data_IF_978521345015
#
_entry.id   IF_978521345015
#
_cell.length_a   1.000
_cell.length_b   1.000
_cell.length_c   1.000
_cell.angle_alpha   90.00
_cell.angle_beta   90.00
_cell.angle_gamma   90.00
#
_symmetry.space_group_name_H-M   'P 1'
#
loop_
_entity.id
_entity.type
_entity.pdbx_description
1 polymer ?
#
# COMPACT_ATOMS: atom_id res chain seq x y z
N UNK A 1 -14.19 0.46 -13.46
CA UNK A 1 -13.04 1.10 -12.42
C UNK A 1 -13.77 -0.32 -11.30
N UNK A 2 -12.39 -1.27 -10.63
CA UNK A 2 -12.48 -2.02 -9.77
C UNK A 2 -11.68 -1.27 -8.61
N UNK A 3 -12.18 -1.50 -7.37
CA UNK A 3 -10.99 -0.92 -5.95
C UNK A 3 -11.47 -2.32 -4.90
N UNK A 4 -10.86 -2.08 -3.96
CA UNK A 4 -11.26 -2.36 -2.43
C UNK A 4 -11.66 -1.90 -2.06
N UNK A 5 -11.31 -0.20 -2.07
CA UNK A 5 -11.57 0.87 -0.91
C UNK A 5 -12.57 1.97 -1.98
N UNK A 6 -13.04 2.75 -1.78
CA UNK A 6 -13.77 3.48 -2.27
C UNK A 6 -13.96 5.02 -1.75
N UNK A 7 -12.96 5.88 -1.32
CA UNK A 7 -12.74 6.93 -0.89
C UNK A 7 -13.18 7.79 -1.32
N UNK A 8 -13.77 9.41 -1.04
CA UNK A 8 -14.43 10.21 -1.60
C UNK A 8 -13.47 10.58 -2.88
N UNK A 9 -12.67 10.89 -2.96
CA UNK A 9 -11.83 11.34 -4.31
C UNK A 9 -11.88 10.11 -5.53
N UNK A 10 -11.70 8.63 -5.06
CA UNK A 10 -12.32 8.09 -6.09
C UNK A 10 -13.93 8.09 -6.90
N UNK A 11 -14.51 7.96 -5.68
CA UNK A 11 -16.02 8.75 -5.54
C UNK A 11 -16.08 9.74 -6.94
N UNK A 12 -15.22 10.93 -6.76
CA UNK A 12 -15.53 11.90 -7.35
C UNK A 12 -14.81 11.41 -9.25
N UNK A 13 -13.48 10.98 -9.45
CA UNK A 13 -12.93 10.32 -10.57
C UNK A 13 -13.62 9.48 -10.90
N UNK A 14 -14.93 8.75 -9.97
CA UNK A 14 -16.09 7.69 -10.90
C UNK A 14 -16.81 8.56 -11.69
N UNK A 15 -17.30 9.33 -11.23
CA UNK A 15 -18.27 10.42 -11.60
C UNK A 15 -17.91 11.36 -12.77
N UNK A 16 -16.77 11.78 -12.94
CA UNK A 16 -16.39 12.51 -14.16
C UNK A 16 -16.07 11.84 -15.08
N UNK A 17 -15.55 10.59 -14.94
CA UNK A 17 -15.20 9.61 -15.90
C UNK A 17 -15.88 8.26 -16.47
N UNK A 18 -17.10 7.93 -15.61
CA UNK A 18 -17.63 7.60 -15.79
C UNK A 18 -19.01 7.72 -16.64
N UNK A 19 -19.95 7.26 -17.69
CA UNK A 19 -21.29 7.59 -18.09
C UNK A 19 -21.97 8.27 -16.78
N UNK A 20 -23.18 8.83 -16.88
CA UNK A 20 -24.40 8.93 -15.65
C UNK A 20 -24.92 7.75 -15.42
N UNK A 21 -25.33 6.79 -16.23
CA UNK A 21 -25.86 5.66 -15.73
C UNK A 21 -25.12 4.30 -15.90
N UNK A 22 -23.76 4.71 -14.82
CA UNK A 22 -22.69 3.70 -14.74
C UNK A 22 -23.80 3.17 -13.45
N UNK A 23 -23.47 1.10 -13.52
CA UNK A 23 -23.54 0.60 -12.56
C UNK A 23 -22.79 0.04 -11.43
N UNK A 24 -23.18 0.56 -10.08
CA UNK A 24 -21.97 0.51 -9.13
C UNK A 24 -22.46 -1.12 -8.51
N UNK A 25 -21.69 -2.04 -8.63
CA UNK A 25 -21.86 -3.58 -7.95
C UNK A 25 -20.72 -3.57 -6.67
N UNK A 26 -21.24 -3.46 -5.43
CA UNK A 26 -20.59 -3.87 -4.62
C UNK A 26 -20.52 -5.09 -3.59
N UNK A 27 -19.31 -5.85 -3.67
CA UNK A 27 -19.60 -7.08 -3.22
C UNK A 27 -18.62 -7.43 -1.31
N UNK A 28 -19.79 -7.28 -0.92
CA UNK A 28 -18.95 -7.91 0.62
C UNK A 28 -18.96 -6.19 1.24
N UNK A 29 -18.36 -5.85 1.89
CA UNK A 29 -18.17 -4.13 3.27
C UNK A 29 -16.88 -4.09 2.01
N UNK A 30 -17.05 -2.90 1.65
CA UNK A 30 -15.58 -2.16 1.44
C UNK A 30 -14.64 -1.98 2.76
N UNK A 31 -13.50 -2.18 2.31
CA UNK A 31 -12.11 -2.22 3.16
C UNK A 31 -12.45 -3.21 4.37
N UNK A 32 -13.14 -4.59 4.15
CA UNK A 32 -13.14 -5.42 4.90
C UNK A 32 -11.71 -6.38 3.79
N UNK A 33 -10.94 -7.17 5.21
CA UNK A 33 -9.82 -8.02 4.90
C UNK A 33 -10.96 -9.81 4.47
N UNK A 34 -9.91 -10.24 3.73
CA UNK A 34 -10.34 -11.69 3.00
C UNK A 34 -9.93 -12.75 3.82
N UNK A 35 -11.40 -13.40 4.90
CA UNK A 35 -11.16 -14.53 5.69
C UNK A 35 -9.80 -16.14 5.18
N UNK A 36 -9.16 -15.63 4.36
CA UNK A 36 -8.45 -16.53 4.28
C UNK A 36 -7.27 -15.77 4.22
N UNK A 37 -6.72 -14.38 4.88
CA UNK A 37 -5.71 -13.91 5.78
C UNK A 37 -5.64 -14.35 7.11
N UNK A 38 -4.71 -14.89 7.44
CA UNK A 38 -4.70 -15.45 9.06
C UNK A 38 -3.71 -14.11 9.40
N UNK A 39 -4.21 -13.35 10.25
CA UNK A 39 -3.90 -12.44 10.95
C UNK A 39 -3.24 -11.87 12.25
N UNK A 40 -2.22 -12.36 12.14
CA UNK A 40 -1.08 -12.03 13.91
C UNK A 40 -0.51 -10.88 13.98
N UNK A 41 -0.56 -10.54 15.28
CA UNK A 41 0.33 -8.83 15.63
C UNK A 41 1.57 -9.42 17.06
N UNK A 42 2.22 -8.83 16.59
CA UNK A 42 3.70 -9.09 17.53
C UNK A 42 3.55 -7.82 18.45
N UNK A 43 3.82 -7.76 19.70
CA UNK A 43 4.41 -6.69 20.33
C UNK A 43 5.86 -6.52 20.38
N UNK A 44 6.39 -5.41 19.54
CA UNK A 44 7.59 -5.18 19.31
C UNK A 44 7.86 -3.98 19.76
N UNK A 45 9.17 -3.62 20.43
CA UNK A 45 9.88 -2.19 20.49
C UNK A 45 10.81 -2.38 19.42
N UNK A 46 10.79 -0.55 18.83
CA UNK A 46 11.37 -0.44 17.90
C UNK A 46 13.37 -0.51 17.62
N UNK A 47 13.65 -1.04 18.92
CA UNK A 47 15.30 -1.76 19.00
C UNK A 47 15.09 -2.88 18.65
N UNK A 48 14.46 -3.50 18.92
CA UNK A 48 14.18 -5.01 18.90
C UNK A 48 13.58 -5.45 17.43
N UNK A 49 12.96 -5.01 16.82
CA UNK A 49 12.47 -5.04 15.55
C UNK A 49 13.16 -5.73 14.61
N UNK A 50 14.19 -5.62 13.91
CA UNK A 50 15.10 -6.35 13.43
C UNK A 50 15.30 -7.83 13.81
N UNK A 51 15.56 -7.96 14.84
CA UNK A 51 15.88 -9.41 15.62
C UNK A 51 14.38 -10.17 15.44
N UNK A 52 13.12 -9.40 15.78
CA UNK A 52 12.27 -10.31 15.90
C UNK A 52 11.81 -10.17 14.53
N UNK A 53 12.05 -9.72 13.57
CA UNK A 53 11.84 -9.95 12.02
C UNK A 53 12.46 -11.12 11.48
N UNK A 54 13.80 -11.18 11.88
CA UNK A 54 15.21 -11.95 11.59
C UNK A 54 14.26 -13.97 12.23
N UNK A 55 13.79 -13.98 13.30
CA UNK A 55 13.74 -14.55 14.14
C UNK A 55 11.92 -15.45 13.52
N UNK A 56 11.04 -14.41 13.45
CA UNK A 56 9.81 -14.52 12.64
C UNK A 56 10.49 -15.10 11.06
N UNK A 57 11.41 -15.12 10.29
CA UNK A 57 11.15 -15.28 9.03
C UNK A 57 12.05 -16.55 9.15
N UNK A 58 13.05 -16.77 10.31
CA UNK A 58 13.52 -17.86 10.40
C UNK A 58 12.28 -19.22 10.88
N UNK A 59 11.72 -18.74 11.80
CA UNK A 59 10.25 -20.04 12.31
C UNK A 59 9.51 -20.27 11.44
N UNK A 60 8.97 -19.22 10.48
CA UNK A 60 8.39 -19.46 9.37
C UNK A 60 9.04 -20.10 8.24
N UNK A 61 10.36 -20.42 7.77
CA UNK A 61 10.82 -21.17 6.79
C UNK A 61 11.12 -20.25 5.59
N UNK A 62 11.73 -21.03 4.38
CA UNK A 62 11.61 -20.17 3.18
C UNK A 62 10.31 -20.34 2.57
N UNK A 63 10.05 -19.08 1.93
CA UNK A 63 8.58 -19.06 1.81
C UNK A 63 8.80 -17.53 0.95
N UNK A 64 8.10 -16.98 0.35
CA UNK A 64 7.71 -15.63 -0.44
C UNK A 64 6.93 -14.86 0.58
N UNK A 65 8.23 -13.62 1.23
CA UNK A 65 7.92 -12.57 1.93
C UNK A 65 8.11 -11.36 1.96
N UNK A 66 6.51 -10.55 1.87
CA UNK A 66 6.70 -9.37 1.38
C UNK A 66 7.20 -8.49 2.74
N UNK A 67 7.73 -7.58 3.07
CA UNK A 67 7.86 -7.08 3.54
C UNK A 67 7.26 -5.18 3.83
N UNK A 68 6.57 -4.74 4.74
CA UNK A 68 6.41 -3.36 4.55
C UNK A 68 6.62 -2.32 5.69
N UNK A 69 7.60 -1.26 5.29
CA UNK A 69 8.29 -0.24 5.88
C UNK A 69 7.84 0.87 5.64
N UNK A 70 7.90 2.12 6.60
CA UNK A 70 7.26 3.48 6.38
C UNK A 70 8.02 4.29 5.66
N UNK A 71 9.54 4.22 5.66
CA UNK A 71 10.35 5.01 4.89
C UNK A 71 11.49 4.30 4.35
N UNK A 72 11.95 5.12 3.10
CA UNK A 72 12.86 4.60 2.42
C UNK A 72 14.28 3.94 3.03
N UNK A 73 14.78 4.78 4.09
CA UNK A 73 15.76 4.42 4.51
C UNK A 73 15.89 3.71 5.24
N UNK A 74 14.46 3.43 5.90
CA UNK A 74 14.30 1.89 6.75
C UNK A 74 14.25 0.47 5.58
N UNK A 75 13.78 0.64 4.13
CA UNK A 75 14.20 -0.19 3.46
C UNK A 75 15.34 -0.43 3.11
N UNK A 76 16.14 0.42 2.87
CA UNK A 76 17.58 -0.39 2.76
C UNK A 76 18.00 -0.74 4.40
N UNK A 77 18.04 -0.29 5.03
CA UNK A 77 18.48 -0.70 6.40
C UNK A 77 18.25 -1.79 6.83
N UNK A 78 16.51 -2.23 6.68
CA UNK A 78 15.95 -3.91 6.52
C UNK A 78 16.45 -4.71 5.56
N UNK A 79 17.05 -4.10 4.65
CA UNK A 79 17.62 -4.99 3.49
C UNK A 79 19.03 -5.58 3.80
N UNK A 80 20.15 -4.53 4.19
CA UNK A 80 21.40 -4.57 4.17
C UNK A 80 21.39 -5.35 5.92
N UNK A 81 20.42 -5.34 6.71
CA UNK A 81 20.11 -6.43 8.04
C UNK A 81 19.71 -7.65 7.63
N UNK A 82 18.87 -8.05 6.87
CA UNK A 82 18.95 -9.32 6.24
C UNK A 82 19.56 -9.72 5.53
N UNK A 83 20.54 -9.06 4.78
CA UNK A 83 21.28 -9.79 3.65
C UNK A 83 22.73 -10.00 4.69
N UNK A 84 23.04 -8.99 5.34
CA UNK A 84 24.03 -9.59 6.46
C UNK A 84 24.05 -10.82 7.28
N UNK A 85 22.11 -11.21 7.13
CA UNK A 85 22.16 -12.61 8.10
C UNK A 85 21.99 -13.78 7.25
N UNK A 86 22.86 -13.18 5.95
CA UNK A 86 22.20 -14.42 4.58
C UNK A 86 21.04 -14.90 4.49
N UNK A 87 19.95 -13.99 4.57
CA UNK A 87 18.88 -14.09 3.83
C UNK A 87 19.10 -13.31 2.69
N UNK A 88 18.35 -14.37 1.16
CA UNK A 88 18.52 -13.87 0.35
C UNK A 88 17.46 -12.74 0.16
N UNK A 89 17.33 -11.19 -0.20
CA UNK A 89 16.63 -9.98 -0.04
C UNK A 89 16.52 -8.97 -0.98
N UNK A 90 15.71 -8.30 -1.37
CA UNK A 90 15.54 -7.56 -2.23
C UNK A 90 14.71 -6.31 -1.84
N UNK A 91 14.82 -4.93 -2.55
CA UNK A 91 13.91 -4.23 -1.74
C UNK A 91 13.46 -2.94 -2.96
N UNK A 92 12.40 -2.54 -2.88
CA UNK A 92 12.05 -1.78 -3.90
C UNK A 92 11.01 -0.28 -3.07
N UNK A 93 11.67 0.67 -3.46
CA UNK A 93 11.04 2.06 -3.35
C UNK A 93 11.07 2.96 -4.12
N UNK A 94 10.42 4.25 -4.04
CA UNK A 94 10.31 5.69 -5.09
C UNK A 94 11.49 6.13 -5.63
N UNK A 95 12.15 5.97 -5.30
CA UNK A 95 13.66 6.47 -5.77
C UNK A 95 14.57 6.07 -6.40
N UNK A 96 14.02 4.30 -6.04
CA UNK A 96 14.88 3.47 -7.26
C UNK A 96 14.46 3.94 -8.58
N UNK A 97 15.33 3.25 -9.72
CA UNK A 97 15.14 3.50 -11.12
C UNK A 97 14.20 2.65 -11.58
N UNK A 98 13.94 3.00 -12.60
CA UNK A 98 12.80 1.97 -13.22
C UNK A 98 13.44 0.64 -13.77
N UNK A 99 14.70 0.73 -14.23
CA UNK A 99 15.55 -0.51 -14.25
C UNK A 99 15.61 -1.35 -12.80
N UNK A 100 16.18 -0.34 -11.58
CA UNK A 100 15.71 -1.45 -10.50
C UNK A 100 15.26 -2.01 -10.01
N UNK A 101 13.75 -1.49 -10.07
CA UNK A 101 12.42 -1.43 -9.26
C UNK A 101 12.03 -3.01 -10.15
N UNK A 102 12.16 -2.77 -11.18
CA UNK A 102 12.32 -4.28 -12.70
C UNK A 102 13.03 -5.09 -12.09
N UNK A 103 14.60 -5.45 -11.80
CA UNK A 103 15.12 -6.56 -11.76
C UNK A 103 14.96 -6.95 -10.09
N UNK A 104 14.99 -5.81 -9.19
CA UNK A 104 14.24 -6.19 -7.83
C UNK A 104 12.78 -7.40 -7.92
N UNK A 105 11.68 -6.82 -8.58
CA UNK A 105 10.90 -7.60 -9.01
C UNK A 105 10.75 -9.00 -9.74
N UNK A 106 11.56 -8.88 -10.60
CA UNK A 106 12.18 -10.31 -11.67
C UNK A 106 12.72 -11.11 -10.36
N UNK A 107 14.12 -10.29 -9.39
CA UNK A 107 14.28 -11.70 -8.67
C UNK A 107 13.32 -12.26 -7.27
N UNK A 108 12.29 -11.57 -6.64
CA UNK A 108 11.43 -11.67 -6.23
C UNK A 108 10.60 -12.40 -7.43
N UNK A 109 9.87 -12.42 -8.14
CA UNK A 109 8.88 -12.88 -8.98
C UNK A 109 9.53 -14.72 -9.23
N UNK A 110 11.14 -14.64 -9.48
CA UNK A 110 11.33 -15.88 -9.92
C UNK A 110 11.98 -16.72 -8.64
N UNK A 111 11.56 -16.02 -7.34
CA UNK A 111 12.37 -16.79 -5.82
C UNK A 111 13.95 -16.31 -6.13
N UNK A 112 14.24 -15.89 -6.65
CA UNK A 112 15.81 -15.99 -5.99
C UNK A 112 16.13 -14.71 -4.82
N UNK A 113 15.40 -14.00 -5.31
CA UNK A 113 15.27 -13.34 -3.77
C UNK A 113 13.60 -13.34 -2.81
N UNK A 114 13.53 -14.81 -2.40
CA UNK A 114 12.24 -14.72 -1.34
C UNK A 114 11.61 -14.03 -1.10
N UNK A 115 12.62 -12.55 -0.25
CA UNK A 115 12.04 -11.28 0.62
C UNK A 115 12.32 -10.42 -0.30
N UNK A 116 10.97 -9.17 -0.25
CA UNK A 116 11.07 -8.33 -0.51
C UNK A 116 10.52 -7.21 0.28
N UNK A 117 11.79 -6.05 0.63
CA UNK A 117 11.41 -5.36 1.09
C UNK A 117 10.56 -3.73 0.71
N UNK A 118 9.68 -3.20 0.51
CA UNK A 118 8.82 -2.33 0.21
C UNK A 118 8.25 -1.26 1.00
N UNK A 119 8.36 0.04 0.13
CA UNK A 119 7.02 1.36 1.05
C UNK A 119 6.17 0.96 0.45
N UNK A 120 4.82 1.26 1.19
CA UNK A 120 3.63 0.96 0.75
C UNK A 120 3.14 1.47 -0.46
N UNK A 121 3.52 2.61 -0.92
CA UNK A 121 3.27 3.49 -1.76
C UNK A 121 3.92 2.25 -3.42
N UNK A 122 5.07 1.82 -3.21
CA UNK A 122 5.38 1.47 -4.33
C UNK A 122 5.33 -0.12 -4.67
N UNK A 123 4.60 -0.57 -3.47
CA UNK A 123 4.33 -1.88 -3.18
C UNK A 123 2.64 -2.13 -4.25
N UNK A 124 1.63 -0.79 -3.96
CA UNK A 124 0.47 -0.68 -4.80
C UNK A 124 0.43 -1.67 -6.14
N UNK A 125 -0.19 -1.87 -6.80
CA UNK A 125 -0.26 -2.39 -7.78
C UNK A 125 0.54 -3.50 -7.95
N UNK A 126 1.54 -4.05 -7.09
CA UNK A 126 2.17 -5.14 -7.36
C UNK A 126 1.63 -6.19 -7.80
N UNK A 127 1.36 -7.02 -8.34
CA UNK A 127 1.03 -8.44 -8.93
C UNK A 127 1.97 -9.22 -9.10
N UNK A 128 1.79 -10.15 -7.76
CA UNK A 128 2.83 -11.17 -7.77
C UNK A 128 2.44 -12.45 -7.01
N UNK A 129 2.08 -13.23 -7.93
CA UNK A 129 1.34 -14.46 -7.71
C UNK A 129 2.51 -15.25 -6.43
N UNK A 130 1.55 -16.09 -5.46
CA UNK A 130 2.23 -16.47 -4.53
C UNK A 130 3.15 -16.09 -3.35
N UNK A 131 2.64 -14.66 -3.16
CA UNK A 131 2.97 -13.82 -1.81
C UNK A 131 2.32 -14.92 -0.47
N UNK A 132 3.26 -15.26 0.46
CA UNK A 132 2.61 -16.95 1.24
C UNK A 132 2.62 -15.75 2.48
N UNK A 133 3.24 -14.67 2.93
CA UNK A 133 3.43 -13.99 3.92
C UNK A 133 3.84 -12.49 3.77
N UNK A 134 2.88 -11.58 4.21
CA UNK A 134 3.10 -10.26 4.32
C UNK A 134 3.67 -10.06 6.01
N UNK A 135 4.12 -9.00 5.96
CA UNK A 135 5.00 -8.59 6.99
C UNK A 135 4.77 -6.95 7.49
N UNK A 136 4.16 -6.78 8.07
CA UNK A 136 4.04 -5.05 8.32
C UNK A 136 5.53 -4.96 9.55
N UNK A 137 6.75 -4.36 9.24
CA UNK A 137 7.37 -4.47 10.11
C UNK A 137 6.95 -2.85 10.72
N UNK A 138 6.60 -1.89 9.60
CA UNK A 138 5.97 -0.99 10.58
C UNK A 138 4.47 -1.00 10.06
N UNK A 139 3.69 -0.30 11.27
CA UNK A 139 1.71 -0.15 10.64
C UNK A 139 1.82 1.06 9.96
N UNK A 140 0.87 1.04 9.31
CA UNK A 140 0.91 2.52 8.62
C UNK A 140 0.28 3.10 9.65
N UNK A 141 0.05 4.57 9.59
CA UNK A 141 -0.55 5.31 10.88
C UNK A 141 -1.63 6.20 9.82
N UNK A 142 -2.53 6.84 10.64
CA UNK A 142 -3.66 7.69 10.28
C UNK A 142 -3.26 8.85 9.21
N UNK A 143 -2.01 9.45 8.94
CA UNK A 143 -1.20 10.30 8.58
C UNK A 143 -1.15 9.78 6.99
N UNK A 144 -0.74 8.52 6.75
CA UNK A 144 -1.42 7.59 5.39
C UNK A 144 -2.25 6.62 5.33
N UNK A 145 -3.25 7.20 5.20
CA UNK A 145 -4.71 6.63 4.98
C UNK A 145 -4.61 5.22 6.43
N UNK A 146 -4.38 5.19 6.79
CA UNK A 146 -4.18 4.02 8.28
C UNK A 146 -4.37 2.77 7.85
N UNK A 147 -5.63 2.33 8.64
CA UNK A 147 -6.57 1.22 7.98
C UNK A 147 -6.92 1.02 7.15
N UNK A 148 -6.59 1.85 6.03
CA UNK A 148 -6.95 1.15 4.31
C UNK A 148 -5.62 0.78 3.97
N UNK A 149 -4.88 1.43 4.04
CA UNK A 149 -3.09 0.96 3.57
C UNK A 149 -2.90 -0.15 4.57
N UNK A 150 -3.45 -0.41 5.47
CA UNK A 150 -3.40 -1.97 6.19
C UNK A 150 -4.15 -3.30 4.92
N UNK A 151 -5.25 -2.50 5.01
CA UNK A 151 -6.15 -3.81 4.75
C UNK A 151 -5.77 -3.84 2.65
N UNK A 152 -4.44 -2.40 2.01
CA UNK A 152 -4.32 -2.74 0.81
C UNK A 152 -2.92 -3.92 1.09
N UNK A 153 -2.05 -3.81 2.40
CA UNK A 153 -1.08 -4.37 2.19
C UNK A 153 -1.07 -5.87 2.55
N UNK A 154 -2.06 -6.06 3.20
CA UNK A 154 -2.28 -7.62 3.84
C UNK A 154 -2.58 -8.23 2.66
N UNK A 155 -3.69 -7.86 1.57
CA UNK A 155 -4.04 -8.30 0.07
C UNK A 155 -2.79 -8.48 -0.35
N UNK A 156 -1.90 -8.22 0.37
CA UNK A 156 -1.25 -8.90 -1.28
C UNK A 156 -0.67 -10.26 -1.16
N UNK A 157 -1.45 -10.80 0.07
CA UNK A 157 -1.43 -12.65 -0.09
C UNK A 157 -2.82 -12.72 -0.13
N UNK A 158 -3.23 -14.48 0.02
CA UNK A 158 -4.71 -15.06 -0.31
C UNK A 158 -5.20 -14.92 -1.34
N UNK A 159 -4.38 -14.43 -2.66
CA UNK A 159 -5.16 -13.75 -3.40
C UNK A 159 -5.39 -15.36 -4.22
N UNK A 160 -6.40 -15.18 -5.15
CA UNK A 160 -6.99 -16.28 -5.81
C UNK A 160 -7.41 -17.48 -4.97
N UNK A 161 -7.83 -17.66 -4.11
CA UNK A 161 -8.72 -18.11 -3.30
C UNK A 161 -7.08 -19.44 -2.13
N UNK A 162 -6.03 -18.64 -2.55
CA UNK A 162 -4.72 -19.04 -1.63
C UNK A 162 -5.59 -18.91 -0.37
N UNK A 163 -4.75 -19.68 0.32
CA UNK A 163 -4.46 -18.87 2.23
C UNK A 163 -3.26 -17.74 2.03
N UNK A 164 -3.55 -17.19 2.76
CA UNK A 164 -1.58 -16.21 2.80
C UNK A 164 -1.78 -15.75 4.94
N UNK A 165 -0.46 -15.20 5.02
CA UNK A 165 -0.21 -14.97 6.51
C UNK A 165 -0.08 -13.36 6.68
N UNK A 166 -0.55 -12.85 7.38
CA UNK A 166 -0.30 -11.63 7.77
C UNK A 166 0.24 -11.18 8.79
N UNK A 167 1.40 -10.83 9.27
CA UNK A 167 1.92 -10.56 10.83
C UNK A 167 2.44 -9.26 10.75
N UNK A 168 1.73 -8.51 11.80
CA UNK A 168 2.10 -6.85 12.21
C UNK A 168 3.11 -6.85 13.50
N UNK A 169 3.63 -6.07 13.55
CA UNK A 169 4.89 -5.19 14.44
C UNK A 169 4.15 -4.09 14.96
N UNK A 170 3.44 -4.61 16.21
CA UNK A 170 2.50 -3.50 17.12
C UNK A 170 3.68 -2.24 18.44
N UNK A 171 3.32 -1.47 18.44
CA UNK A 171 3.87 -0.54 19.43
C UNK A 171 3.20 0.55 20.17
N UNK A 172 3.27 1.10 21.18
CA UNK A 172 2.65 2.34 21.60
C UNK A 172 2.85 3.68 20.46
N UNK A 173 3.50 3.14 19.83
CA UNK A 173 3.52 4.46 18.43
C UNK A 173 2.20 3.85 17.64
N UNK A 174 1.62 3.15 17.49
CA UNK A 174 0.55 2.59 16.85
C UNK A 174 -1.11 2.88 17.76
N UNK A 175 -1.16 3.51 18.73
CA UNK A 175 -2.37 3.27 19.05
C UNK A 175 -3.60 4.17 18.57
N UNK A 176 -2.88 5.12 17.35
CA UNK A 176 -3.73 6.16 15.86
C UNK A 176 -4.45 4.79 15.43
N UNK A 177 -4.14 3.88 15.20
CA UNK A 177 -4.95 2.96 14.27
C UNK A 177 -5.31 1.64 15.45
N UNK A 178 -5.45 1.86 16.62
CA UNK A 178 -5.45 0.19 17.30
C UNK A 178 -6.95 -0.14 17.36
N UNK A 179 -8.36 0.95 17.50
CA UNK A 179 -9.56 0.60 17.67
C UNK A 179 -9.42 -0.07 16.01
N UNK A 180 -9.36 0.55 14.98
CA UNK A 180 -9.92 0.28 13.70
C UNK A 180 -9.37 -1.28 13.13
N UNK A 181 -7.86 -1.50 13.95
CA UNK A 181 -7.24 -2.50 13.68
C UNK A 181 -8.18 -3.80 14.12
N UNK A 182 -9.03 -3.80 15.74
CA UNK A 182 -9.19 -4.26 16.58
C UNK A 182 -11.05 -4.97 15.97
N UNK A 183 -11.27 -3.76 15.20
CA UNK A 183 -12.17 -3.97 14.59
C UNK A 183 -12.73 -4.96 13.30
N UNK A 184 -10.87 -5.01 12.14
CA UNK A 184 -10.82 -5.57 11.66
C UNK A 184 -10.77 -7.23 11.68
N UNK A 185 -10.07 -7.05 13.06
CA UNK A 185 -9.98 -8.92 13.31
C UNK A 185 -11.66 -9.14 13.85
N UNK A 186 -11.88 -8.67 14.56
CA UNK A 186 -13.19 -8.97 14.95
C UNK A 186 -14.40 -9.10 13.99
N UNK A 187 -13.88 -8.31 12.82
CA UNK A 187 -14.83 -8.69 11.93
C UNK A 187 -14.71 -10.22 10.96
N UNK A 188 -13.20 -10.25 10.59
CA UNK A 188 -12.59 -11.77 10.17
C UNK A 188 -12.34 -12.76 10.94
N UNK A 189 -12.90 -13.02 12.08
CA UNK A 189 -12.85 -13.51 13.44
C UNK A 189 -11.49 -14.42 13.44
N UNK A 190 -10.84 -13.25 13.61
CA UNK A 190 -9.29 -13.36 14.03
C UNK A 190 -8.93 -13.29 15.75
N UNK A 191 -8.11 -13.63 16.29
CA UNK A 191 -7.79 -13.48 17.97
C UNK A 191 -7.08 -12.09 18.15
N UNK A 192 -7.46 -11.26 18.69
CA UNK A 192 -7.30 -10.24 19.83
C UNK A 192 -6.55 -9.96 20.59
N UNK A 193 -5.40 -9.58 20.08
CA UNK A 193 -3.92 -10.45 20.72
C UNK A 193 -4.35 -9.35 22.24
N UNK A 194 -3.99 -9.75 23.52
CA UNK A 194 -3.93 -9.23 24.74
C UNK A 194 -3.63 -7.58 24.77
N UNK A 195 -2.34 -7.17 24.60
CA UNK A 195 -2.43 -5.98 24.58
C UNK A 195 -3.20 -4.87 23.62
N UNK A 196 -4.36 -5.24 22.80
CA UNK A 196 -5.23 -4.72 21.86
C UNK A 196 -6.73 -5.07 22.70
N UNK A 197 -6.73 -5.54 23.54
CA UNK A 197 -8.26 -5.72 24.35
C UNK A 197 -8.54 -4.62 24.80
N UNK A 198 -7.80 -3.46 25.34
CA UNK A 198 -8.60 -2.35 25.93
C UNK A 198 -9.20 -1.45 24.82
N UNK A 199 -8.90 -2.38 23.56
CA UNK A 199 -9.38 -0.88 22.39
C UNK A 199 -10.77 -1.83 21.88
N UNK A 200 -10.88 -2.81 21.96
CA UNK A 200 -12.28 -3.77 21.84
C UNK A 200 -13.83 -2.94 22.24
N UNK A 201 -14.59 -2.60 21.58
CA UNK A 201 -15.97 -2.01 21.49
C UNK A 201 -16.62 -2.55 22.83
N UNK A 202 -17.34 -1.84 23.39
CA UNK A 202 -18.45 -2.62 24.29
C UNK A 202 -19.01 -3.92 24.41
N UNK A 203 -19.70 -3.51 22.91
CA UNK A 203 -20.21 -4.18 22.47
C UNK A 203 -20.36 -4.47 20.93
N UNK A 204 -19.78 -5.67 20.56
CA UNK A 204 -19.03 -6.34 18.96
C UNK A 204 -20.55 -6.02 18.17
N UNK A 205 -21.75 -6.50 18.82
CA UNK A 205 -22.66 -5.89 17.65
C UNK A 205 -23.42 -5.14 17.33
N UNK A 206 -22.55 -3.38 18.03
CA UNK A 206 -22.67 -2.26 17.48
C UNK A 206 -21.60 -1.67 16.77
N UNK A 207 -20.61 -2.12 16.71
CA UNK A 207 -19.65 -1.85 15.64
C UNK A 207 -20.10 -0.90 14.11
N UNK A 208 -20.06 0.17 14.61
CA UNK A 208 -20.17 1.22 13.06
C UNK A 208 -19.65 1.33 12.20
N UNK A 209 -19.58 0.44 11.46
CA UNK A 209 -18.22 0.25 10.07
C UNK A 209 -18.35 1.77 9.51
N UNK A 210 -18.50 3.00 9.70
CA UNK A 210 -17.87 4.15 8.64
C UNK A 210 -17.77 3.85 7.13
N UNK A 211 -18.69 2.98 6.44
CA UNK A 211 -18.57 2.80 5.13
C UNK A 211 -18.15 4.48 4.83
N UNK A 212 -17.21 4.60 4.07
CA UNK A 212 -17.14 5.84 3.21
C UNK A 212 -18.46 6.13 2.78
N UNK A 213 -19.03 5.58 2.02
CA UNK A 213 -20.07 5.75 1.53
C UNK A 213 -21.31 6.41 2.24
N UNK A 214 -21.48 6.17 3.39
CA UNK A 214 -22.65 6.52 4.56
C UNK A 214 -22.94 8.47 4.34
N UNK A 215 -21.70 9.51 3.80
CA UNK A 215 -22.28 10.09 3.62
C UNK A 215 -22.84 10.52 2.01
N UNK A 216 -23.50 9.79 1.77
CA UNK A 216 -24.84 10.03 0.44
C UNK A 216 -25.82 10.51 1.06
N UNK A 217 -26.18 11.10 2.39
CA UNK A 217 -27.30 11.82 2.85
C UNK A 217 -27.12 13.35 2.53
N UNK A 218 -25.28 13.75 1.94
CA UNK A 218 -25.29 15.46 1.59
C UNK A 218 -25.37 15.64 0.72
N UNK A 219 -25.24 15.15 -0.42
CA UNK A 219 -25.53 15.08 -2.03
C UNK A 219 -27.24 15.16 -2.21
N UNK A 220 -27.51 16.28 -1.29
CA UNK A 220 -29.14 16.30 -1.72
C UNK A 220 -29.39 16.03 -3.14
N UNK A 221 -30.25 15.27 -3.36
CA UNK A 221 -31.16 15.21 -4.85
C UNK A 221 -31.78 16.63 -4.33
N UNK A 222 -31.17 17.60 -5.29
CA UNK A 222 -31.96 18.83 -5.87
C UNK A 222 -32.66 18.53 -6.99
N UNK A 223 -34.01 17.90 -6.88
CA UNK A 223 -35.20 17.92 -7.41
C UNK A 223 -35.34 19.61 -8.14
N UNK A 224 -34.30 20.16 -9.14
CA UNK A 224 -34.75 21.39 -9.20
C UNK A 224 -35.76 21.34 -10.33
N UNK A 225 -37.21 21.64 -9.34
CA UNK A 225 -37.93 22.44 -9.96
C UNK A 225 -38.05 23.87 -10.99
N UNK A 226 -37.81 23.69 -12.57
CA UNK A 226 -38.17 24.21 -13.79
C UNK A 226 -39.15 25.51 -12.87
N UNK A 227 -38.36 26.66 -11.85
CA UNK A 227 -39.50 27.85 -12.34
C UNK A 227 -38.48 28.89 -13.39
N UNK A 228 -39.16 28.96 -14.24
CA UNK A 228 -39.30 30.31 -15.02
C UNK A 228 -39.17 31.65 -14.75
N UNK A 229 -38.28 32.23 -14.52
CA UNK A 229 -37.53 34.19 -14.42
C UNK A 229 -36.38 34.84 -15.61
N UNK A 230 -37.20 35.30 -16.20
CA UNK A 230 -36.20 36.14 -17.27
C UNK A 230 -35.64 37.30 -16.68
N UNK A 231 -34.62 37.90 -16.86
CA UNK A 231 -33.87 39.27 -16.55
C UNK A 231 -32.77 39.12 -16.52
N UNK A 232 -32.61 39.93 -17.40
CA UNK A 232 -31.71 41.45 -17.09
C UNK A 232 -29.76 40.79 -17.56
N UNK A 233 -29.57 41.92 -18.50
CA UNK A 233 -28.47 42.40 -19.17
C UNK A 233 -27.33 43.03 -18.16
N UNK A 234 -26.09 42.55 -18.66
CA UNK A 234 -24.90 43.73 -17.66
C UNK A 234 -23.85 42.91 -18.01
N UNK A 235 -23.11 43.76 -19.41
CA UNK A 235 -21.86 43.54 -19.80
C UNK A 235 -20.97 44.19 -19.33
N UNK A 236 -19.63 43.98 -18.82
CA UNK A 236 -18.58 44.44 -19.17
C UNK A 236 -17.19 43.98 -19.23
N UNK A 237 -17.03 44.43 -20.12
CA UNK A 237 -15.38 44.38 -21.80
C UNK A 237 -14.40 45.06 -20.43
N UNK A 238 -13.20 43.73 -20.26
CA UNK A 238 -11.87 44.36 -19.91
C UNK A 238 -10.43 43.39 -20.06
N UNK A 239 -10.52 43.46 -21.53
CA UNK A 239 -8.89 43.45 -22.31
C UNK A 239 -7.73 43.21 -21.45
N UNK A 240 -6.73 42.95 -21.59
CA UNK A 240 -5.21 42.88 -21.45
C UNK A 240 -4.43 41.46 -22.05
N UNK A 241 -3.48 41.79 -23.05
CA UNK A 241 -2.62 42.32 -23.72
C UNK A 241 -1.42 42.08 -22.96
N UNK A 242 -0.77 41.26 -23.92
CA UNK A 242 1.03 41.02 -23.97
C UNK A 242 1.12 39.74 -23.20
N UNK A 243 2.01 39.06 -24.10
CA UNK A 243 3.37 39.18 -24.93
C UNK A 243 4.24 39.30 -24.07
N UNK A 244 5.10 37.52 -24.31
CA UNK A 244 6.74 37.75 -24.70
C UNK A 244 6.71 36.21 -25.26
N UNK A 245 7.45 36.31 -25.86
CA UNK A 245 8.39 35.28 -26.47
C UNK A 245 9.76 35.19 -26.02
N UNK A 246 9.85 33.80 -25.50
CA UNK A 246 11.42 33.64 -25.01
C UNK A 246 12.07 32.24 -25.56
N UNK A 247 12.79 32.48 -26.66
CA UNK A 247 13.84 31.26 -27.14
C UNK A 247 14.67 31.07 -26.26
N UNK A 248 14.98 29.29 -26.31
CA UNK A 248 16.10 29.05 -25.67
C UNK A 248 16.86 28.09 -26.88
N UNK A 249 17.86 28.08 -27.22
CA UNK A 249 18.63 27.78 -28.27
C UNK A 249 19.20 26.68 -27.51
N UNK A 250 19.31 25.33 -28.35
CA UNK A 250 20.19 23.69 -28.19
C UNK A 250 21.61 24.49 -27.36
N UNK A 251 22.29 23.21 -26.75
CA UNK A 251 23.89 22.83 -27.01
C UNK A 251 24.06 21.15 -27.23
N UNK A 252 24.41 21.15 -27.71
CA UNK A 252 24.30 19.71 -28.38
C UNK A 252 25.44 19.23 -27.65
N UNK A 253 25.60 18.26 -26.33
CA UNK A 253 27.12 18.06 -25.91
C UNK A 253 27.08 16.35 -25.82
N UNK A 254 28.12 15.97 -27.67
CA UNK A 254 28.49 14.79 -27.07
C UNK A 254 29.46 14.43 -26.41
N UNK A 255 30.00 13.30 -25.61
CA UNK A 255 30.12 12.74 -25.19
C UNK A 255 30.56 10.87 -25.47
N UNK A 256 31.60 10.88 -25.57
CA UNK A 256 32.59 9.99 -26.51
C UNK A 256 32.51 8.55 -25.92
N UNK A 257 32.47 7.51 -25.90
CA UNK A 257 33.08 6.05 -25.43
C UNK A 257 33.90 5.26 -24.80
N UNK A 258 34.10 4.95 -23.71
CA UNK A 258 34.69 4.31 -23.32
C UNK A 258 34.62 2.65 -23.14
N UNK A 259 35.00 2.13 -23.81
CA UNK A 259 34.78 0.34 -23.81
C UNK A 259 35.89 -0.58 -22.85
N UNK A 260 35.59 -0.17 -21.48
CA UNK A 260 36.47 -1.15 -20.28
C UNK A 260 35.70 -2.66 -20.02
N UNK A 261 36.16 -3.64 -20.73
CA UNK A 261 35.89 -4.58 -20.80
C UNK A 261 36.33 -5.45 -19.25
N UNK A 262 35.66 -5.97 -18.41
CA UNK A 262 36.01 -6.57 -17.23
C UNK A 262 35.93 -8.45 -17.47
N UNK A 263 36.52 -9.26 -17.35
CA UNK A 263 36.04 -10.56 -17.18
C UNK A 263 36.74 -10.85 -15.90
N UNK A 264 36.02 -11.13 -14.82
CA UNK A 264 35.90 -11.91 -13.57
C UNK A 264 35.01 -13.18 -13.66
N UNK A 265 35.47 -14.30 -13.69
CA UNK A 265 34.21 -15.47 -13.30
C UNK A 265 34.49 -15.96 -11.94
N UNK A 266 33.25 -16.06 -11.21
CA UNK A 266 32.80 -16.13 -9.90
C UNK A 266 31.89 -17.39 -10.02
N UNK A 267 31.92 -18.39 -9.60
CA UNK A 267 31.54 -19.98 -9.64
C UNK A 267 30.26 -19.43 -8.28
N UNK A 268 29.37 -19.18 -9.08
CA UNK A 268 28.20 -19.14 -7.59
C UNK A 268 27.71 -20.25 -6.61
N UNK A 269 28.05 -20.78 -5.77
CA UNK A 269 28.03 -21.52 -4.54
C UNK A 269 26.24 -21.30 -4.52
N UNK A 270 25.25 -21.82 -5.26
CA UNK A 270 23.94 -21.98 -4.67
C UNK A 270 23.46 -22.18 -2.93
N UNK A 271 23.50 -21.42 -2.42
CA UNK A 271 22.98 -22.00 -1.30
C UNK A 271 21.71 -22.44 -1.09
N UNK A 272 21.31 -23.37 -0.85
CA UNK A 272 19.75 -24.16 -0.96
C UNK A 272 19.26 -23.69 0.33
N UNK A 273 17.97 -22.63 0.05
CA UNK A 273 17.23 -22.77 1.46
C UNK A 273 15.85 -23.13 1.08
#
# INVERSE_FOLDING_TARGET
MFSATFPKAARHLAKEYMEEDYVRIKVGRVGSTHTNITQSFIYVDDRSKNQALFDLIFSTGPQRTLIFVNAKSKCDMVDDFLYNKGLPCTSIYSDRTQREREDALRSFRTARCPILVATGVTARGLDVANVKHVINYDLPSTQYDGITEYVHRIGRTARIGNEGKATSFYNERNEDIAEDLVKILLESKQEVPDFLEQYKPADPDTIEWRDGTDDESEDGLVTGGFGDEAGGFGGDSGGFGGGDTGGFDGEEGGFDGDEGGFGGGGEDKVASW
#
